data_IF_392051789055
#
_entry.id   IF_392051789055
#
_cell.length_a   1.000
_cell.length_b   1.000
_cell.length_c   1.000
_cell.angle_alpha   90.00
_cell.angle_beta   90.00
_cell.angle_gamma   90.00
#
_symmetry.space_group_name_H-M   'P 1'
#
loop_
_entity.id
_entity.type
_entity.pdbx_description
1 polymer ?
#
# COMPACT_ATOMS: atom_id res chain seq x y z
N UNK A 1 -30.44 -59.64 -68.58
CA UNK A 1 -29.34 -59.28 -67.88
C UNK A 1 -28.93 -57.96 -66.78
N UNK A 2 -28.87 -57.95 -65.84
CA UNK A 2 -28.28 -56.37 -65.13
C UNK A 2 -28.82 -55.55 -65.12
N UNK A 3 -29.40 -54.77 -63.70
CA UNK A 3 -29.47 -53.91 -63.23
C UNK A 3 -28.51 -53.12 -63.17
N UNK A 4 -29.10 -51.37 -63.12
CA UNK A 4 -28.58 -50.24 -62.72
C UNK A 4 -29.52 -49.24 -62.57
N UNK A 5 -30.34 -48.99 -61.58
CA UNK A 5 -31.15 -47.64 -62.11
C UNK A 5 -30.46 -46.10 -61.09
N UNK A 6 -30.29 -45.77 -61.75
CA UNK A 6 -30.10 -44.18 -60.95
C UNK A 6 -31.58 -43.97 -60.54
N UNK A 7 -31.30 -43.04 -58.91
CA UNK A 7 -32.15 -41.76 -58.88
C UNK A 7 -31.33 -41.36 -57.60
N UNK A 8 -31.83 -39.95 -58.10
CA UNK A 8 -31.11 -38.91 -57.17
C UNK A 8 -32.18 -38.28 -56.29
N UNK A 9 -31.41 -38.03 -54.71
CA UNK A 9 -31.98 -37.82 -53.60
C UNK A 9 -31.43 -36.47 -53.32
N UNK A 10 -32.75 -35.98 -53.53
CA UNK A 10 -32.68 -34.23 -53.21
C UNK A 10 -33.39 -33.66 -51.61
N UNK A 11 -32.26 -33.33 -50.96
CA UNK A 11 -32.16 -33.29 -49.79
C UNK A 11 -33.06 -32.03 -49.19
N UNK A 12 -34.28 -31.84 -48.81
CA UNK A 12 -35.44 -31.19 -48.50
C UNK A 12 -33.98 -30.13 -46.93
N UNK A 13 -33.58 -29.32 -46.86
CA UNK A 13 -33.08 -28.73 -45.87
C UNK A 13 -34.75 -27.39 -45.49
N UNK A 14 -35.31 -28.19 -44.12
CA UNK A 14 -36.49 -26.84 -43.98
C UNK A 14 -35.84 -25.78 -43.36
N UNK A 15 -35.86 -24.54 -43.38
CA UNK A 15 -35.04 -23.62 -42.92
C UNK A 15 -36.21 -22.81 -42.02
N UNK A 16 -36.30 -23.40 -40.83
CA UNK A 16 -37.00 -22.86 -39.56
C UNK A 16 -36.73 -21.18 -39.38
N UNK A 17 -37.29 -20.83 -40.08
CA UNK A 17 -37.35 -19.56 -39.76
C UNK A 17 -37.73 -19.10 -38.23
N UNK A 18 -37.05 -18.67 -37.47
CA UNK A 18 -36.93 -18.44 -36.03
C UNK A 18 -37.60 -16.76 -36.33
N UNK A 19 -38.77 -16.32 -35.93
CA UNK A 19 -39.42 -15.17 -35.82
C UNK A 19 -39.36 -14.40 -35.01
N UNK A 20 -37.96 -13.31 -35.71
CA UNK A 20 -37.22 -12.15 -34.50
C UNK A 20 -38.57 -11.20 -34.01
N UNK A 21 -38.28 -10.99 -32.96
CA UNK A 21 -39.41 -9.91 -32.27
C UNK A 21 -38.04 -9.05 -32.08
N UNK A 22 -38.90 -7.32 -32.36
CA UNK A 22 -38.24 -6.42 -32.02
C UNK A 22 -38.65 -6.06 -31.04
N UNK A 23 -37.58 -5.40 -30.54
CA UNK A 23 -37.44 -4.79 -28.42
C UNK A 23 -37.58 -3.75 -29.01
N UNK A 24 -38.41 -2.37 -28.36
CA UNK A 24 -37.93 -1.01 -28.25
C UNK A 24 -37.88 -0.28 -26.46
N UNK A 25 -37.10 -0.03 -26.23
CA UNK A 25 -36.96 0.67 -25.36
C UNK A 25 -35.83 1.79 -24.94
N UNK A 26 -36.30 2.80 -23.40
CA UNK A 26 -35.23 3.97 -23.27
C UNK A 26 -34.36 3.32 -22.16
N UNK A 27 -33.19 3.69 -22.18
CA UNK A 27 -32.48 3.86 -21.20
C UNK A 27 -32.33 5.26 -20.20
N UNK A 28 -32.40 5.42 -19.13
CA UNK A 28 -32.50 6.80 -18.70
C UNK A 28 -31.40 6.69 -16.93
N UNK A 29 -31.00 7.64 -16.47
CA UNK A 29 -30.36 7.46 -14.93
C UNK A 29 -31.66 7.74 -14.02
N UNK A 30 -31.39 7.37 -12.93
CA UNK A 30 -32.55 7.25 -11.97
C UNK A 30 -33.27 9.14 -11.64
N UNK A 31 -32.44 9.92 -12.61
CA UNK A 31 -32.88 11.43 -12.85
C UNK A 31 -33.57 11.94 -13.75
N UNK A 32 -33.98 10.42 -14.80
CA UNK A 32 -34.78 10.83 -15.98
C UNK A 32 -33.76 11.25 -17.70
N UNK A 33 -32.19 11.88 -16.78
CA UNK A 33 -31.84 11.66 -18.39
C UNK A 33 -31.48 10.36 -18.85
N UNK A 34 -31.81 10.80 -20.21
CA UNK A 34 -31.19 9.54 -20.73
C UNK A 34 -29.85 9.25 -21.43
N UNK A 35 -29.45 8.13 -21.03
CA UNK A 35 -27.98 7.40 -21.31
C UNK A 35 -27.85 6.87 -22.92
N UNK A 36 -26.77 7.91 -23.60
CA UNK A 36 -26.31 7.89 -24.36
C UNK A 36 -25.11 6.61 -24.80
N UNK A 37 -25.14 5.99 -26.25
CA UNK A 37 -23.77 4.65 -26.16
C UNK A 37 -24.02 3.49 -24.81
N UNK A 38 -25.12 3.28 -24.25
CA UNK A 38 -25.34 1.98 -23.87
C UNK A 38 -25.01 1.03 -24.33
N UNK A 39 -24.79 -0.13 -24.01
CA UNK A 39 -24.74 -1.41 -24.98
C UNK A 39 -25.99 -1.77 -24.21
N UNK A 40 -26.88 -2.18 -25.19
CA UNK A 40 -28.11 -3.68 -25.16
C UNK A 40 -27.80 -4.81 -25.57
N UNK A 41 -27.35 -5.80 -24.76
CA UNK A 41 -27.23 -7.02 -25.10
C UNK A 41 -28.48 -8.55 -24.75
N UNK A 42 -28.24 -9.14 -25.92
CA UNK A 42 -28.79 -10.10 -25.56
C UNK A 42 -28.47 -11.33 -25.29
N UNK A 43 -28.03 -11.46 -24.26
CA UNK A 43 -26.88 -12.69 -23.78
C UNK A 43 -26.88 -14.15 -24.78
N UNK A 44 -27.94 -14.62 -25.06
CA UNK A 44 -28.31 -15.76 -25.41
C UNK A 44 -28.00 -15.72 -26.89
N UNK A 45 -28.34 -15.01 -27.51
CA UNK A 45 -28.13 -15.06 -29.02
C UNK A 45 -26.83 -14.04 -29.91
N UNK A 46 -26.47 -12.95 -28.59
CA UNK A 46 -25.15 -12.87 -28.94
C UNK A 46 -25.79 -11.26 -29.43
N UNK A 47 -27.03 -10.71 -30.28
CA UNK A 47 -27.40 -9.40 -30.42
C UNK A 47 -27.25 -8.22 -29.61
N UNK A 48 -26.82 -7.33 -30.17
CA UNK A 48 -26.81 -5.99 -29.57
C UNK A 48 -26.69 -4.81 -30.32
N UNK A 49 -27.17 -3.86 -29.58
CA UNK A 49 -27.52 -2.47 -29.83
C UNK A 49 -27.05 -1.38 -28.95
N UNK A 50 -26.65 -0.02 -29.68
CA UNK A 50 -26.54 1.22 -28.44
C UNK A 50 -27.74 1.86 -28.80
N UNK A 51 -27.83 3.01 -27.40
CA UNK A 51 -28.60 3.52 -27.26
C UNK A 51 -28.52 4.95 -28.05
N UNK A 52 -29.70 5.67 -28.40
CA UNK A 52 -29.07 6.56 -29.39
C UNK A 52 -29.30 8.65 -28.22
N UNK A 53 -28.89 9.39 -29.04
CA UNK A 53 -28.59 11.02 -28.14
C UNK A 53 -29.87 10.86 -26.98
N UNK A 54 -30.86 9.96 -27.51
CA UNK A 54 -32.04 10.32 -26.53
C UNK A 54 -32.94 9.21 -25.69
N UNK A 55 -31.66 8.39 -25.47
CA UNK A 55 -31.50 7.21 -24.75
C UNK A 55 -32.04 6.05 -25.28
N UNK A 56 -32.63 5.78 -25.94
CA UNK A 56 -33.38 5.10 -27.08
C UNK A 56 -32.84 3.76 -28.04
N UNK A 57 -33.51 2.30 -27.72
CA UNK A 57 -33.20 1.66 -28.27
C UNK A 57 -33.86 0.83 -29.27
N UNK A 58 -33.35 0.20 -30.17
CA UNK A 58 -34.07 -0.94 -30.80
C UNK A 58 -33.57 -2.18 -31.22
N UNK A 59 -33.68 -3.57 -30.43
CA UNK A 59 -32.96 -4.51 -30.56
C UNK A 59 -34.01 -6.04 -31.55
N UNK A 60 -33.45 -6.21 -32.18
CA UNK A 60 -34.27 -7.53 -32.76
C UNK A 60 -33.46 -8.67 -32.03
N UNK A 61 -34.16 -9.45 -31.37
CA UNK A 61 -33.73 -11.08 -30.28
C UNK A 61 -34.67 -12.06 -31.60
N UNK A 62 -34.17 -13.24 -31.06
CA UNK A 62 -35.37 -14.78 -30.99
C UNK A 62 -36.31 -14.69 -30.35
N UNK A 63 -37.63 -15.19 -31.33
CA UNK A 63 -38.64 -15.00 -29.78
C UNK A 63 -38.20 -15.89 -29.21
N UNK A 64 -38.43 -15.69 -27.52
CA UNK A 64 -38.57 -16.50 -26.58
C UNK A 64 -39.08 -15.94 -25.26
N UNK A 65 -39.71 -17.72 -24.24
CA UNK A 65 -40.41 -16.76 -23.22
C UNK A 65 -40.44 -16.08 -21.98
N UNK A 66 -39.09 -15.70 -22.45
CA UNK A 66 -38.11 -14.94 -21.20
C UNK A 66 -36.80 -14.69 -22.12
N UNK A 67 -36.65 -13.43 -22.37
CA UNK A 67 -35.36 -12.67 -23.13
C UNK A 67 -35.04 -11.69 -21.76
N UNK A 68 -33.35 -12.29 -21.84
CA UNK A 68 -32.65 -11.61 -21.05
C UNK A 68 -32.14 -10.50 -21.75
N UNK A 69 -31.88 -9.42 -21.27
CA UNK A 69 -30.98 -8.06 -21.47
C UNK A 69 -30.03 -7.56 -20.74
N UNK A 70 -29.04 -7.26 -21.13
CA UNK A 70 -27.45 -6.58 -19.94
C UNK A 70 -27.21 -5.28 -20.64
N UNK A 71 -27.76 -4.55 -19.76
CA UNK A 71 -27.27 -3.18 -20.34
C UNK A 71 -26.11 -2.52 -19.97
N UNK A 72 -25.02 -2.33 -20.06
CA UNK A 72 -23.37 -1.83 -20.09
C UNK A 72 -23.27 -0.54 -20.24
N UNK A 73 -22.89 0.03 -19.73
CA UNK A 73 -22.21 1.58 -19.85
C UNK A 73 -21.39 1.34 -18.79
N UNK A 74 -19.94 2.37 -19.24
CA UNK A 74 -18.74 2.64 -18.71
C UNK A 74 -19.17 3.74 -16.96
N UNK A 75 -19.90 4.44 -16.67
CA UNK A 75 -20.19 5.19 -15.82
C UNK A 75 -21.68 4.82 -15.06
N UNK A 76 -22.06 3.63 -15.28
CA UNK A 76 -23.15 3.03 -14.60
C UNK A 76 -22.91 2.06 -14.04
N UNK A 77 -23.90 1.23 -13.01
CA UNK A 77 -23.65 -0.16 -12.81
C UNK A 77 -24.59 -0.65 -14.10
N UNK A 78 -24.10 -2.27 -14.15
CA UNK A 78 -24.34 -2.85 -14.92
C UNK A 78 -25.40 -3.53 -14.99
N UNK A 79 -26.45 -3.54 -15.62
CA UNK A 79 -28.20 -4.03 -15.40
C UNK A 79 -28.44 -5.50 -15.99
N UNK A 80 -29.04 -6.06 -15.59
CA UNK A 80 -29.88 -7.22 -15.80
C UNK A 80 -31.31 -7.21 -16.34
N UNK A 81 -31.76 -7.08 -17.09
CA UNK A 81 -33.71 -7.16 -17.17
C UNK A 81 -33.75 -8.74 -17.81
N UNK A 82 -35.03 -8.84 -16.93
CA UNK A 82 -35.50 -10.28 -17.63
C UNK A 82 -37.24 -9.74 -18.02
N UNK A 83 -37.48 -9.80 -19.37
CA UNK A 83 -38.43 -9.27 -20.36
C UNK A 83 -39.30 -10.85 -20.77
N UNK A 84 -40.77 -10.46 -20.60
CA UNK A 84 -41.75 -11.78 -20.86
C UNK A 84 -42.12 -11.12 -21.78
N UNK A 85 -43.29 -11.63 -22.57
CA UNK A 85 -44.23 -11.54 -24.20
C UNK A 85 -45.12 -10.71 -23.43
N UNK A 86 -45.99 -10.35 -22.54
CA UNK A 86 -46.64 -9.39 -22.44
C UNK A 86 -45.94 -8.14 -22.41
N UNK A 87 -44.47 -8.00 -21.95
CA UNK A 87 -43.96 -6.88 -21.97
C UNK A 87 -43.53 -6.44 -22.96
N UNK A 88 -43.39 -6.90 -23.83
CA UNK A 88 -42.69 -6.45 -25.05
C UNK A 88 -43.61 -5.82 -26.26
N UNK A 89 -44.95 -5.63 -26.04
CA UNK A 89 -46.09 -4.72 -26.45
C UNK A 89 -45.88 -3.31 -26.05
N UNK A 90 -45.48 -3.03 -24.94
CA UNK A 90 -44.73 -1.82 -24.68
C UNK A 90 -43.22 -1.47 -24.55
N UNK A 91 -43.02 0.01 -24.35
CA UNK A 91 -41.69 0.47 -25.14
C UNK A 91 -40.83 0.42 -23.35
N UNK A 92 -39.78 -0.75 -23.06
CA UNK A 92 -39.10 -1.30 -22.37
C UNK A 92 -38.33 0.02 -21.28
N UNK A 93 -38.66 0.95 -20.08
CA UNK A 93 -38.20 1.58 -19.59
C UNK A 93 -36.80 0.97 -18.41
N UNK A 94 -35.73 1.30 -18.77
CA UNK A 94 -34.34 0.72 -17.72
C UNK A 94 -33.96 1.75 -17.39
N UNK A 95 -33.97 2.04 -16.05
CA UNK A 95 -32.95 2.87 -15.04
C UNK A 95 -31.64 2.43 -14.22
N UNK A 96 -30.74 3.46 -14.97
CA UNK A 96 -29.40 2.68 -14.43
C UNK A 96 -29.05 3.36 -13.60
N UNK A 97 -28.10 2.77 -12.43
CA UNK A 97 -27.43 3.67 -11.38
C UNK A 97 -26.37 3.99 -11.53
N UNK A 98 -26.01 5.35 -11.16
CA UNK A 98 -24.37 5.95 -11.55
C UNK A 98 -23.81 4.68 -10.89
N UNK A 99 -22.24 4.36 -11.57
CA UNK A 99 -21.46 3.91 -10.98
C UNK A 99 -20.59 5.36 -10.80
N UNK A 100 -20.88 5.66 -8.84
CA UNK A 100 -19.80 6.60 -8.44
C UNK A 100 -18.51 5.41 -7.96
N UNK A 101 -17.77 5.49 -8.62
CA UNK A 101 -16.13 5.41 -7.76
C UNK A 101 -16.51 6.57 -6.92
N UNK A 102 -16.72 6.11 -5.83
CA UNK A 102 -16.27 6.46 -4.54
C UNK A 102 -15.02 6.08 -4.14
N UNK A 103 -13.84 7.02 -4.67
CA UNK A 103 -12.48 7.29 -4.37
C UNK A 103 -12.87 7.18 -2.90
N UNK A 104 -12.00 5.88 -1.87
CA UNK A 104 -12.23 5.84 -0.69
C UNK A 104 -11.23 7.14 -0.14
N UNK A 105 -11.93 7.81 0.88
CA UNK A 105 -11.44 9.15 1.23
C UNK A 105 -10.04 8.69 1.91
N UNK A 106 -9.15 9.33 1.24
CA UNK A 106 -7.64 9.06 1.62
C UNK A 106 -7.70 9.51 2.70
N UNK A 107 -7.85 8.87 3.75
CA UNK A 107 -7.14 9.77 5.68
C UNK A 107 -5.53 9.99 5.78
N UNK A 108 -5.21 11.15 5.35
CA UNK A 108 -3.89 11.38 6.17
C UNK A 108 -3.97 11.53 7.71
N UNK A 109 -2.72 10.33 8.72
CA UNK A 109 -2.81 10.87 9.71
C UNK A 109 -1.20 11.71 10.51
N UNK A 110 -0.23 12.04 8.90
CA UNK A 110 0.93 11.98 9.33
C UNK A 110 0.64 13.76 10.18
N UNK A 111 -0.46 14.92 9.87
CA UNK A 111 -0.48 15.76 11.22
C UNK A 111 -1.42 15.80 12.11
N UNK A 112 -0.84 14.21 12.96
CA UNK A 112 -1.88 13.79 13.97
C UNK A 112 -2.91 13.62 14.59
N UNK A 113 -3.84 14.09 13.40
CA UNK A 113 -5.20 13.21 13.65
C UNK A 113 -5.38 13.00 11.77
N UNK A 114 -6.57 12.12 11.89
CA UNK A 114 -7.18 11.70 10.74
C UNK A 114 -7.75 13.11 9.65
N UNK A 115 -7.19 13.60 8.61
CA UNK A 115 -7.26 14.31 7.62
C UNK A 115 -7.78 14.24 6.68
N UNK A 116 -9.05 14.22 5.77
CA UNK A 116 -8.75 13.99 4.81
C UNK A 116 -7.69 14.72 3.57
N UNK A 117 -7.01 13.28 2.48
CA UNK A 117 -6.06 14.23 1.48
C UNK A 117 -6.31 15.63 0.77
N UNK A 118 -8.08 15.41 0.45
CA UNK A 118 -8.37 16.46 -0.06
C UNK A 118 -8.69 17.73 0.59
N UNK A 119 -8.27 17.73 2.06
CA UNK A 119 -8.83 19.22 3.02
C UNK A 119 -7.78 19.32 3.54
N UNK A 120 -6.43 19.28 3.41
CA UNK A 120 -4.96 19.23 3.34
C UNK A 120 -4.29 20.33 2.41
N UNK A 121 -4.00 21.59 3.58
CA UNK A 121 -3.53 22.34 2.19
C UNK A 121 -2.16 22.64 2.46
N UNK A 122 -1.09 21.60 2.45
CA UNK A 122 -0.28 21.13 2.42
C UNK A 122 0.48 19.90 1.15
N UNK A 123 1.49 19.99 0.76
CA UNK A 123 1.78 18.77 -0.29
C UNK A 123 2.34 17.69 0.21
N UNK A 124 1.19 16.57 -0.22
CA UNK A 124 1.26 15.61 0.35
C UNK A 124 1.11 14.35 -0.54
N UNK A 125 1.40 13.27 -0.12
CA UNK A 125 1.56 12.43 -1.24
C UNK A 125 1.75 10.73 -0.49
N UNK A 126 0.86 9.92 -0.72
CA UNK A 126 0.15 8.37 -0.46
C UNK A 126 0.24 7.78 -1.03
N UNK A 127 1.61 6.65 -0.74
CA UNK A 127 2.02 5.44 -1.71
C UNK A 127 1.01 4.30 -0.76
N UNK A 128 0.15 3.41 -1.28
CA UNK A 128 -0.77 1.97 -1.19
C UNK A 128 0.06 1.45 -1.17
N UNK A 129 -0.55 0.38 -0.48
CA UNK A 129 0.03 -0.83 -0.54
C UNK A 129 0.06 -1.45 -1.79
N UNK A 130 -1.02 -1.62 -2.77
CA UNK A 130 -1.20 -1.79 -4.24
C UNK A 130 0.11 -0.97 -5.12
N UNK A 131 0.57 0.12 -4.86
CA UNK A 131 1.45 0.80 -5.49
C UNK A 131 2.70 -0.21 -4.68
N UNK A 132 2.92 -0.52 -3.94
CA UNK A 132 4.09 -0.66 -3.24
C UNK A 132 3.99 -2.26 -3.33
N UNK A 133 3.18 -2.81 -3.68
CA UNK A 133 2.99 -4.09 -4.60
C UNK A 133 3.81 -4.59 -5.77
N UNK A 134 3.11 -3.32 -6.38
CA UNK A 134 3.69 -3.17 -7.52
C UNK A 134 4.61 -2.71 -8.42
N UNK A 135 4.96 -1.83 -7.26
CA UNK A 135 7.06 -1.07 -7.54
C UNK A 135 7.51 -2.39 -7.09
N UNK A 136 7.51 -3.14 -6.51
CA UNK A 136 8.26 -4.28 -5.82
C UNK A 136 9.68 -4.05 -4.91
N UNK A 137 9.33 -2.86 -4.55
CA UNK A 137 10.81 -1.89 -4.42
C UNK A 137 11.33 -3.16 -2.91
N UNK A 138 12.75 -3.08 -3.09
CA UNK A 138 13.83 -3.43 -2.22
C UNK A 138 13.56 -2.95 -0.74
N UNK A 139 13.56 -1.59 -0.89
CA UNK A 139 13.41 -0.83 0.80
C UNK A 139 12.72 0.42 0.46
N UNK A 140 11.91 0.84 1.48
CA UNK A 140 11.13 2.26 1.76
C UNK A 140 11.51 3.11 0.92
N UNK A 141 12.83 3.21 0.84
CA UNK A 141 13.47 4.42 0.70
C UNK A 141 13.78 4.69 -0.82
N UNK A 142 14.11 3.38 -1.65
CA UNK A 142 13.36 3.39 -3.07
C UNK A 142 12.07 3.86 -3.76
N UNK A 143 10.96 3.08 -3.14
CA UNK A 143 9.34 3.22 -2.68
C UNK A 143 9.53 4.82 -3.00
N UNK A 144 10.31 5.91 -2.25
CA UNK A 144 10.00 7.38 -2.17
C UNK A 144 10.82 8.40 -3.53
N UNK A 145 11.23 7.16 -4.05
CA UNK A 145 11.92 8.17 -5.18
C UNK A 145 10.94 8.68 -6.29
N UNK A 146 9.87 8.03 -6.42
CA UNK A 146 8.91 8.62 -7.53
C UNK A 146 8.01 9.97 -6.66
N UNK A 147 8.24 10.39 -5.83
CA UNK A 147 7.49 11.49 -5.23
C UNK A 147 8.16 12.56 -5.37
N UNK A 148 7.53 13.72 -6.23
CA UNK A 148 8.44 15.04 -6.38
C UNK A 148 8.64 15.83 -5.16
N UNK A 149 9.91 16.18 -5.28
CA UNK A 149 10.93 16.83 -4.46
C UNK A 149 11.06 15.99 -3.07
N UNK A 150 11.10 14.88 -3.39
CA UNK A 150 11.74 13.71 -2.90
C UNK A 150 12.92 12.95 -3.40
N UNK A 151 13.96 12.86 -2.34
CA UNK A 151 15.40 12.21 -3.01
C UNK A 151 15.95 11.73 -1.93
N UNK A 152 17.48 10.78 -2.28
CA UNK A 152 18.30 10.04 -1.27
C UNK A 152 19.43 10.74 -1.45
N UNK A 153 19.95 10.96 0.15
CA UNK A 153 21.72 11.45 -0.09
C UNK A 153 22.39 9.92 0.51
N UNK A 154 23.25 9.82 -0.38
CA UNK A 154 24.17 8.52 -0.11
C UNK A 154 24.38 8.26 -1.21
N UNK A 155 25.39 6.84 -1.52
CA UNK A 155 25.77 6.76 -3.44
C UNK A 155 24.99 5.17 -3.08
N UNK A 156 23.87 5.01 -2.76
CA UNK A 156 23.62 3.89 -2.87
C UNK A 156 22.82 2.52 -1.81
N UNK A 157 22.49 1.40 -2.23
CA UNK A 157 22.24 0.82 -1.29
C UNK A 157 21.64 0.88 -0.39
N UNK A 158 21.41 -0.46 0.71
CA UNK A 158 20.68 0.02 2.11
C UNK A 158 20.51 0.96 2.75
N UNK A 159 21.94 1.59 2.96
CA UNK A 159 21.87 2.82 3.62
C UNK A 159 21.76 3.89 3.12
N UNK A 160 20.90 4.31 2.12
CA UNK A 160 19.91 5.76 1.72
C UNK A 160 19.54 5.85 2.45
N UNK A 161 19.45 7.64 2.74
CA UNK A 161 18.54 8.38 3.38
C UNK A 161 17.55 9.12 2.85
N UNK A 162 16.40 9.61 3.43
CA UNK A 162 15.23 10.25 1.88
C UNK A 162 15.92 11.81 2.61
N UNK A 163 15.47 12.69 1.66
CA UNK A 163 15.59 13.77 1.49
C UNK A 163 14.49 14.37 0.92
N UNK A 164 13.86 15.44 1.54
CA UNK A 164 12.78 16.36 1.39
C UNK A 164 12.81 17.57 0.87
N UNK A 165 13.01 18.42 -0.42
CA UNK A 165 13.74 19.74 -0.97
C UNK A 165 14.78 20.27 -0.26
N UNK A 166 15.73 19.22 -0.55
CA UNK A 166 17.24 19.22 0.10
C UNK A 166 17.31 19.23 1.54
N UNK A 167 16.54 19.23 2.54
CA UNK A 167 16.37 18.94 3.68
C UNK A 167 16.72 17.23 4.06
N UNK A 168 17.65 16.84 4.46
CA UNK A 168 17.76 15.19 5.08
C UNK A 168 18.11 15.44 6.85
N UNK A 169 18.73 14.31 7.26
CA UNK A 169 18.88 14.20 8.26
C UNK A 169 17.65 14.18 9.88
N UNK A 170 18.31 14.74 10.79
CA UNK A 170 17.19 15.26 11.74
C UNK A 170 16.19 16.59 11.21
N UNK A 171 16.23 16.68 9.93
CA UNK A 171 15.36 17.81 9.16
C UNK A 171 14.32 17.30 8.64
N UNK A 172 14.52 15.81 8.41
CA UNK A 172 13.17 15.17 7.78
C UNK A 172 12.74 14.11 8.86
N UNK A 173 11.17 13.87 9.61
CA UNK A 173 11.02 13.00 10.47
C UNK A 173 10.56 11.65 9.58
N UNK A 174 11.12 10.61 10.47
CA UNK A 174 10.55 9.22 9.40
C UNK A 174 10.23 8.68 10.70
N UNK A 175 8.83 8.20 10.59
CA UNK A 175 7.72 7.65 11.92
C UNK A 175 7.74 6.09 11.04
N UNK A 176 7.46 4.91 12.19
CA UNK A 176 6.47 3.48 11.89
C UNK A 176 5.64 3.91 13.30
N UNK A 177 3.78 3.85 12.27
CA UNK A 177 3.19 3.76 13.06
C UNK A 177 3.21 4.92 14.45
N UNK A 178 3.73 5.95 14.42
CA UNK A 178 4.08 7.11 14.68
C UNK A 178 5.42 7.16 16.08
N UNK A 179 5.86 5.83 15.87
CA UNK A 179 7.46 5.41 16.77
C UNK A 179 8.42 6.54 15.73
N UNK A 180 9.14 7.18 16.42
CA UNK A 180 10.21 7.61 15.57
C UNK A 180 11.57 7.09 15.47
N UNK A 181 11.92 7.10 14.28
CA UNK A 181 13.01 6.50 13.92
C UNK A 181 14.20 7.12 14.43
N UNK A 182 14.97 6.70 14.44
CA UNK A 182 16.27 7.46 15.24
C UNK A 182 17.17 6.75 14.34
N UNK A 183 18.56 7.49 14.45
CA UNK A 183 19.74 6.29 14.09
C UNK A 183 20.96 6.94 14.82
N UNK A 184 21.84 6.22 14.87
CA UNK A 184 23.21 6.30 15.33
C UNK A 184 24.38 6.45 14.16
N UNK A 185 23.49 6.33 12.76
CA UNK A 185 24.39 6.39 11.12
C UNK A 185 24.43 7.88 10.85
N UNK A 186 25.91 8.44 10.67
CA UNK A 186 25.97 9.68 10.38
C UNK A 186 25.36 10.49 9.35
N UNK A 187 25.14 9.46 8.77
CA UNK A 187 24.06 9.71 7.05
C UNK A 187 22.45 10.36 7.78
N UNK A 188 22.21 9.99 8.77
CA UNK A 188 20.82 10.00 9.02
C UNK A 188 20.20 8.76 9.10
N UNK A 189 18.65 8.90 10.07
CA UNK A 189 17.87 7.98 9.58
C UNK A 189 17.17 7.52 8.54
N UNK A 190 17.14 5.99 8.67
CA UNK A 190 16.78 5.65 7.59
C UNK A 190 15.53 4.01 8.23
N UNK A 191 14.04 4.24 7.18
CA UNK A 191 13.88 2.75 7.62
C UNK A 191 13.91 1.73 6.82
N UNK A 192 14.86 1.47 5.95
CA UNK A 192 15.59 0.17 5.05
C UNK A 192 15.13 -1.09 5.94
N UNK A 193 15.21 -1.25 7.44
CA UNK A 193 14.84 -2.39 7.99
C UNK A 193 13.66 -2.85 7.93
N UNK A 194 12.16 -1.69 7.56
CA UNK A 194 11.35 -2.52 7.39
C UNK A 194 10.89 -2.84 6.41
N UNK A 195 10.44 -4.14 5.68
CA UNK A 195 9.99 -5.01 4.57
C UNK A 195 8.53 -4.01 4.30
N UNK A 196 9.21 -3.30 3.09
CA UNK A 196 7.55 -2.71 2.32
C UNK A 196 6.61 -3.71 2.13
N UNK A 197 6.18 -5.36 1.72
CA UNK A 197 5.24 -5.81 2.35
C UNK A 197 4.68 -5.90 3.68
N UNK A 198 5.25 -5.56 4.96
CA UNK A 198 4.07 -4.83 5.84
C UNK A 198 4.05 -3.62 5.95
N UNK A 199 3.67 -3.01 4.70
CA UNK A 199 3.10 -1.39 5.08
C UNK A 199 1.84 -1.84 3.90
N UNK A 200 0.96 -0.66 4.96
CA UNK A 200 -0.46 -0.57 4.36
C UNK A 200 -0.11 0.52 3.50
N UNK A 201 0.15 1.57 4.13
CA UNK A 201 0.58 3.06 3.31
C UNK A 201 1.71 3.52 3.64
N UNK A 202 2.32 4.42 2.65
CA UNK A 202 3.28 5.52 3.28
C UNK A 202 2.75 6.83 2.75
N UNK A 203 2.69 7.80 3.81
CA UNK A 203 2.38 8.91 3.64
C UNK A 203 3.85 10.51 4.20
N UNK A 204 3.50 11.22 3.07
CA UNK A 204 4.72 11.81 2.85
C UNK A 204 4.24 13.17 2.84
N UNK A 205 4.60 13.84 3.83
CA UNK A 205 4.24 15.78 4.23
C UNK A 205 5.32 16.29 4.01
N UNK A 206 5.19 16.76 2.60
CA UNK A 206 6.81 17.60 2.55
C UNK A 206 6.30 19.20 2.32
N UNK A 207 5.82 19.42 3.64
CA UNK A 207 5.57 21.21 3.95
C UNK A 207 6.32 20.97 5.60
N UNK A 208 6.72 22.06 6.05
CA UNK A 208 6.82 22.22 7.65
C UNK A 208 6.38 21.56 8.67
N UNK A 209 6.26 20.34 8.68
CA UNK A 209 5.46 19.96 9.89
C UNK A 209 5.92 20.02 11.79
N UNK A 210 6.80 21.17 11.56
CA UNK A 210 7.50 21.49 13.17
C UNK A 210 6.42 21.41 14.09
N UNK A 211 5.51 22.55 13.77
CA UNK A 211 4.27 22.60 14.90
C UNK A 211 3.85 21.44 15.32
N UNK A 212 3.68 20.28 14.59
CA UNK A 212 3.23 18.88 15.40
C UNK A 212 4.62 18.04 15.93
N UNK A 213 5.67 17.98 15.39
CA UNK A 213 6.67 17.38 15.81
C UNK A 213 7.90 17.95 15.94
N UNK A 214 8.14 19.30 16.21
CA UNK A 214 9.32 19.56 16.52
C UNK A 214 10.31 20.11 15.22
N UNK A 215 11.98 19.65 15.87
CA UNK A 215 12.40 20.32 15.08
C UNK A 215 12.97 19.41 13.92
N UNK A 216 12.62 18.06 14.06
CA UNK A 216 13.03 17.06 13.37
C UNK A 216 12.16 17.02 11.67
N UNK A 217 11.47 17.59 12.07
CA UNK A 217 10.20 17.75 11.28
C UNK A 217 9.69 18.98 10.59
N UNK A 218 11.04 19.50 9.97
CA UNK A 218 11.33 20.90 9.62
C UNK A 218 11.32 21.02 8.08
N UNK A 219 11.70 19.82 7.18
CA UNK A 219 11.33 19.13 5.94
C UNK A 219 10.57 18.58 5.53
N UNK A 220 9.91 18.10 6.91
CA UNK A 220 8.75 17.44 6.35
C UNK A 220 8.74 15.90 7.19
N UNK A 221 7.28 15.36 6.80
CA UNK A 221 7.23 13.58 7.68
C UNK A 221 6.99 12.57 6.75
N UNK A 222 7.85 11.63 6.76
CA UNK A 222 7.42 10.02 6.53
C UNK A 222 6.65 9.26 7.25
N UNK A 223 5.68 9.27 7.00
CA UNK A 223 4.84 8.10 7.78
C UNK A 223 4.60 6.99 7.45
N UNK A 224 5.15 5.49 8.01
CA UNK A 224 5.36 4.35 7.44
C UNK A 224 3.89 3.76 8.05
N UNK A 225 2.66 3.71 8.00
CA UNK A 225 1.88 2.77 8.81
C UNK A 225 1.63 1.29 8.35
N UNK A 226 2.21 0.15 9.11
CA UNK A 226 2.14 -0.73 9.02
C UNK A 226 0.78 -1.61 9.05
N UNK A 227 0.51 -2.83 8.23
CA UNK A 227 -0.69 -3.55 7.66
C UNK A 227 -1.18 -4.14 9.36
N UNK A 228 -2.59 -4.09 9.06
CA UNK A 228 -3.38 -4.64 10.22
C UNK A 228 -4.05 -6.18 9.53
N UNK A 229 -4.23 -6.58 10.43
CA UNK A 229 -5.08 -8.19 10.43
C UNK A 229 -6.96 -7.86 9.52
N UNK A 230 -7.15 -8.38 8.87
CA UNK A 230 -8.23 -8.47 8.42
C UNK A 230 -9.44 -8.80 9.35
N UNK A 231 -10.30 -8.13 9.40
CA UNK A 231 -11.44 -8.89 10.65
C UNK A 231 -12.90 -9.20 9.93
N UNK A 232 -12.08 -10.24 9.04
CA UNK A 232 -13.31 -10.77 8.14
C UNK A 232 -13.13 -12.24 8.87
N UNK A 233 -13.21 -12.70 9.74
CA UNK A 233 -13.49 -14.43 9.92
C UNK A 233 -12.55 -15.34 9.27
N UNK A 234 -11.93 -14.91 8.85
CA UNK A 234 -10.95 -15.89 7.60
C UNK A 234 -8.95 -16.24 8.04
N UNK A 235 -8.46 -16.89 7.43
CA UNK A 235 -7.12 -17.16 7.99
C UNK A 235 -6.74 -17.73 6.39
N UNK A 236 -5.55 -16.90 6.12
CA UNK A 236 -4.91 -16.80 4.64
C UNK A 236 -3.26 -16.60 4.90
N UNK A 237 -2.69 -17.17 4.02
CA UNK A 237 -1.10 -17.31 4.38
C UNK A 237 -0.76 -17.05 2.77
N UNK A 238 0.54 -16.26 2.87
CA UNK A 238 0.93 -15.82 1.29
C UNK A 238 3.04 -16.07 1.56
N UNK A 239 2.89 -16.58 0.35
CA UNK A 239 4.56 -17.30 0.08
C UNK A 239 5.02 -15.82 -0.94
N UNK A 240 6.47 -15.37 -0.79
CA UNK A 240 7.27 -15.05 -1.82
C UNK A 240 8.09 -15.28 -2.45
N UNK A 241 8.78 -15.32 -3.56
CA UNK A 241 9.79 -14.83 -3.76
C UNK A 241 10.45 -13.88 -4.37
N UNK A 242 11.53 -13.62 -4.31
CA UNK A 242 12.26 -11.99 -5.64
C UNK A 242 13.44 -12.43 -5.46
N UNK A 243 14.06 -12.61 -6.94
CA UNK A 243 15.08 -12.09 -7.24
C UNK A 243 15.05 -10.89 -8.34
N UNK A 244 16.42 -10.13 -8.42
CA UNK A 244 16.82 -9.06 -8.53
C UNK A 244 18.24 -9.18 -10.04
N UNK A 245 17.69 -9.00 -10.53
CA UNK A 245 19.10 -9.15 -11.26
C UNK A 245 20.63 -8.49 -11.26
N UNK A 246 20.22 -7.00 -11.13
CA UNK A 246 21.06 -5.93 -10.85
C UNK A 246 22.16 -6.04 -9.67
N UNK A 247 21.74 -6.85 -8.68
CA UNK A 247 22.62 -6.94 -8.11
C UNK A 247 22.39 -8.16 -6.92
N UNK A 248 21.74 -9.45 -7.56
CA UNK A 248 21.55 -10.47 -8.02
C UNK A 248 20.84 -10.90 -6.69
N UNK A 249 19.76 -10.38 -6.22
CA UNK A 249 19.01 -9.95 -4.99
C UNK A 249 18.37 -11.02 -4.51
N UNK A 250 18.06 -11.72 -3.39
CA UNK A 250 17.28 -13.29 -3.40
C UNK A 250 16.48 -12.48 -1.97
N UNK A 251 15.20 -13.36 -2.26
CA UNK A 251 14.10 -12.41 -1.21
C UNK A 251 13.06 -14.02 -1.00
N UNK A 252 12.66 -13.92 -0.01
CA UNK A 252 12.18 -14.97 0.40
C UNK A 252 11.06 -14.90 1.40
N UNK A 253 9.67 -14.61 1.40
CA UNK A 253 9.09 -14.43 2.46
C UNK A 253 7.83 -14.95 2.96
N UNK A 254 7.07 -14.88 4.11
CA UNK A 254 5.94 -15.70 4.45
C UNK A 254 5.25 -15.09 4.97
N UNK A 255 4.16 -15.12 4.78
CA UNK A 255 2.74 -14.03 6.15
C UNK A 255 2.33 -15.00 5.94
N UNK A 256 1.17 -15.02 7.72
CA UNK A 256 0.15 -15.50 8.02
C UNK A 256 -1.16 -14.39 8.30
N UNK A 257 -2.05 -14.71 8.20
CA UNK A 257 -2.97 -13.53 9.01
C UNK A 257 -4.60 -14.29 9.64
N UNK A 258 -4.76 -13.87 10.62
CA UNK A 258 -6.01 -15.00 10.84
C UNK A 258 -6.70 -14.09 11.81
N UNK A 259 -8.00 -13.98 11.15
CA UNK A 259 -9.32 -13.11 12.11
C UNK A 259 -10.78 -14.02 12.94
N UNK A 260 -10.83 -13.55 14.07
CA UNK A 260 -12.32 -14.59 14.84
C UNK A 260 -13.05 -12.99 15.58
N UNK A 261 -14.10 -13.02 14.52
CA UNK A 261 -15.26 -12.12 15.71
C UNK A 261 -14.21 -10.81 15.79
N UNK A 262 -14.10 -10.49 16.86
CA UNK A 262 -13.26 -8.97 17.36
C UNK A 262 -11.80 -9.31 17.58
N UNK A 263 -10.98 -10.50 17.11
CA UNK A 263 -9.56 -10.65 17.62
C UNK A 263 -9.33 -10.64 15.91
N UNK A 264 -7.92 -10.55 15.40
CA UNK A 264 -7.23 -11.09 14.36
C UNK A 264 -5.79 -10.89 14.59
N UNK A 265 -4.69 -11.52 13.81
CA UNK A 265 -3.29 -11.35 14.23
C UNK A 265 -2.94 -11.77 12.78
N UNK A 266 -1.45 -11.06 12.77
CA UNK A 266 -0.84 -10.91 11.16
C UNK A 266 0.49 -11.56 11.55
N UNK A 267 1.22 -12.04 10.92
CA UNK A 267 2.79 -12.66 11.13
C UNK A 267 3.22 -12.78 9.78
N UNK A 268 4.77 -12.28 10.03
CA UNK A 268 5.36 -12.45 8.21
C UNK A 268 6.69 -11.87 8.85
N UNK A 269 6.96 -12.85 7.95
CA UNK A 269 8.99 -13.14 7.86
C UNK A 269 9.31 -12.58 6.53
N UNK A 270 10.37 -12.16 6.40
CA UNK A 270 11.03 -12.04 5.61
C UNK A 270 12.82 -12.10 5.26
N UNK A 271 13.11 -12.45 4.63
CA UNK A 271 15.09 -13.16 4.29
C UNK A 271 14.94 -12.34 2.85
N UNK A 272 15.60 -10.97 3.22
CA UNK A 272 16.53 -10.49 1.64
C UNK A 272 18.23 -11.22 2.04
N UNK A 273 18.68 -11.33 0.62
CA UNK A 273 20.27 -11.34 0.92
C UNK A 273 20.59 -10.88 -0.97
N UNK A 274 21.49 -9.75 -0.64
CA UNK A 274 21.74 -8.88 -2.08
C UNK A 274 23.15 -8.69 -1.96
N UNK A 275 23.96 -8.93 -2.81
CA UNK A 275 25.48 -8.84 -3.21
C UNK A 275 25.47 -7.20 -3.57
N UNK A 276 26.36 -6.52 -4.21
CA UNK A 276 26.62 -5.35 -5.11
C UNK A 276 26.19 -5.26 -6.06
N UNK A 277 25.63 -3.84 -6.03
CA UNK A 277 24.80 -3.77 -7.43
C UNK A 277 25.64 -2.69 -8.62
N UNK A 278 24.90 -3.07 -9.67
CA UNK A 278 25.42 -3.26 -11.15
C UNK A 278 24.96 -1.60 -11.86
N UNK A 279 25.73 -0.67 -11.65
CA UNK A 279 25.12 0.46 -12.29
C UNK A 279 25.69 0.80 -13.84
N UNK A 280 24.87 1.25 -14.54
CA UNK A 280 25.59 1.65 -16.32
C UNK A 280 27.50 2.30 -15.90
N UNK A 281 27.82 2.45 -15.05
CA UNK A 281 29.01 3.20 -14.65
C UNK A 281 30.04 2.07 -13.71
N UNK A 282 29.69 0.80 -13.96
CA UNK A 282 30.46 -0.52 -13.26
C UNK A 282 29.69 -0.71 -11.92
N UNK A 283 30.24 -1.49 -11.22
CA UNK A 283 29.65 -2.33 -9.66
C UNK A 283 30.01 -0.77 -9.16
N UNK A 284 28.87 -0.93 -7.83
CA UNK A 284 28.88 -0.20 -6.93
C UNK A 284 29.22 -0.53 -5.63
N UNK A 285 30.69 -0.83 -5.09
CA UNK A 285 31.30 -1.68 -4.19
C UNK A 285 30.09 -1.09 -2.74
N UNK A 286 30.35 -1.93 -1.89
CA UNK A 286 29.96 -1.54 -0.66
C UNK A 286 28.52 -1.17 -0.49
N UNK A 287 27.58 -1.94 -1.07
CA UNK A 287 26.04 -1.80 -1.64
C UNK A 287 25.46 -3.14 -1.36
N UNK A 288 26.27 -4.09 -1.14
CA UNK A 288 25.29 -5.24 -0.56
C UNK A 288 24.92 -5.26 0.77
N UNK A 289 23.91 -6.02 1.14
CA UNK A 289 23.02 -6.19 1.91
C UNK A 289 22.43 -7.81 2.51
N UNK A 290 22.48 -8.52 3.67
CA UNK A 290 21.69 -8.83 4.04
C UNK A 290 20.94 -9.06 5.57
N UNK A 291 19.50 -9.18 5.29
CA UNK A 291 18.20 -9.17 6.14
C UNK A 291 17.17 -9.86 6.46
N UNK A 292 17.13 -10.17 7.51
CA UNK A 292 15.83 -11.07 7.74
C UNK A 292 15.04 -10.19 8.85
N UNK A 293 13.83 -10.05 8.65
CA UNK A 293 12.71 -9.72 9.64
C UNK A 293 11.42 -10.12 9.90
N UNK A 294 11.19 -9.72 11.07
CA UNK A 294 9.92 -10.36 11.82
C UNK A 294 9.07 -9.44 12.42
N UNK A 295 8.03 -9.33 11.51
CA UNK A 295 6.81 -8.42 12.01
C UNK A 295 5.64 -9.21 12.15
N UNK A 296 5.34 -8.27 13.59
CA UNK A 296 3.45 -9.25 14.07
C UNK A 296 2.96 -8.39 14.64
N UNK A 297 1.57 -7.66 14.38
CA UNK A 297 0.77 -7.34 14.96
C UNK A 297 -1.32 -8.31 15.25
N UNK A 298 -1.00 -7.92 16.74
CA UNK A 298 -2.63 -8.40 16.98
C UNK A 298 -3.57 -7.58 17.53
N UNK A 299 -4.34 -8.18 16.91
CA UNK A 299 -5.42 -6.66 16.88
C UNK A 299 -7.10 -6.75 17.51
N UNK A 300 -7.22 -6.01 18.46
CA UNK A 300 -8.72 -6.65 18.83
C UNK A 300 -9.54 -5.38 18.91
N UNK A 301 -10.40 -5.75 18.11
CA UNK A 301 -11.46 -4.50 17.19
C UNK A 301 -12.62 -4.64 17.96
N UNK A 302 -13.64 -4.04 19.04
CA UNK A 302 -15.08 -4.56 19.39
C UNK A 302 -15.72 -3.20 19.40
N UNK A 303 -16.68 -2.33 18.99
CA UNK A 303 -17.57 -1.50 18.44
C UNK A 303 -16.93 -0.15 18.72
N UNK A 304 -16.66 0.31 20.11
CA UNK A 304 -15.77 1.43 20.07
C UNK A 304 -14.34 1.73 20.62
N UNK A 305 -13.96 0.16 20.88
CA UNK A 305 -12.26 -0.10 21.38
C UNK A 305 -11.72 -0.68 20.27
N UNK A 306 -10.25 0.13 19.66
CA UNK A 306 -9.19 -0.61 18.82
C UNK A 306 -8.07 -0.66 19.75
N UNK A 307 -7.44 -1.80 19.68
CA UNK A 307 -6.08 -1.98 20.66
C UNK A 307 -5.44 -3.14 19.50
N UNK A 308 -3.40 -2.22 19.46
CA UNK A 308 -2.79 -3.01 18.60
C UNK A 308 -1.81 -3.25 19.31
N UNK A 309 -1.47 -4.38 19.00
CA UNK A 309 -0.18 -4.37 19.45
C UNK A 309 0.72 -5.24 18.57
N UNK A 310 1.83 -4.54 18.38
CA UNK A 310 2.87 -4.81 16.90
C UNK A 310 4.38 -4.79 17.80
N UNK A 311 5.19 -5.79 17.34
CA UNK A 311 6.65 -6.29 17.36
C UNK A 311 7.00 -6.44 15.85
N UNK A 312 8.03 -5.76 15.64
CA UNK A 312 8.95 -4.89 14.39
C UNK A 312 10.50 -5.59 14.91
N UNK A 313 10.82 -6.97 14.68
CA UNK A 313 12.52 -7.26 14.75
C UNK A 313 12.95 -7.29 13.30
N UNK A 314 13.82 -6.58 13.21
CA UNK A 314 15.14 -6.88 12.12
C UNK A 314 16.57 -6.88 12.75
N UNK A 315 17.36 -7.80 11.86
CA UNK A 315 18.64 -8.28 11.67
C UNK A 315 19.41 -8.15 10.31
N UNK A 316 20.07 -6.83 10.43
CA UNK A 316 20.62 -6.91 9.70
C UNK A 316 22.30 -7.03 9.48
N UNK A 317 22.68 -7.93 8.26
CA UNK A 317 24.42 -8.38 8.23
C UNK A 317 24.94 -7.53 7.19
N UNK A 318 26.34 -7.64 7.05
CA UNK A 318 27.38 -7.45 5.94
C UNK A 318 26.53 -6.23 5.35
N UNK A 319 25.93 -5.69 5.79
CA UNK A 319 25.56 -4.02 5.23
C UNK A 319 27.03 -3.26 5.03
N UNK A 320 26.96 -2.89 3.24
CA UNK A 320 27.74 -1.98 2.99
C UNK A 320 27.24 -1.05 3.15
N UNK A 321 27.90 0.90 3.19
CA UNK A 321 27.81 1.84 2.55
C UNK A 321 28.25 2.17 1.72
N UNK A 322 28.20 2.24 0.66
CA UNK A 322 28.78 2.99 -0.75
C UNK A 322 29.07 4.23 -0.21
N UNK A 323 30.36 4.43 -0.94
CA UNK A 323 30.90 6.03 -0.92
C UNK A 323 31.59 6.10 -2.44
N UNK A 324 32.07 6.98 -2.49
CA UNK A 324 33.30 7.07 -3.52
C UNK A 324 34.51 6.74 -3.67
N UNK A 325 34.93 6.86 -1.97
CA UNK A 325 36.22 6.00 -1.63
C UNK A 325 36.26 4.05 -1.41
N UNK A 326 35.09 3.96 -1.36
CA UNK A 326 34.57 2.30 -0.90
C UNK A 326 36.49 0.68 -1.33
N UNK A 327 36.68 1.27 -2.33
CA UNK A 327 37.89 0.78 -2.73
C UNK A 327 39.19 0.88 -1.71
N UNK A 328 39.84 2.12 -1.03
CA UNK A 328 40.32 2.59 -0.18
C UNK A 328 39.83 2.32 1.35
N UNK A 329 38.53 2.98 1.29
CA UNK A 329 38.09 3.50 3.08
C UNK A 329 36.13 2.93 3.11
N UNK A 330 36.18 1.55 2.71
CA UNK A 330 35.09 0.94 2.87
C UNK A 330 34.29 0.83 4.18
N UNK A 331 33.38 1.44 4.29
CA UNK A 331 32.66 1.39 6.14
C UNK A 331 31.35 0.24 5.74
N UNK A 332 30.77 -0.58 6.52
CA UNK A 332 30.34 -1.46 6.54
C UNK A 332 29.35 -1.63 7.78
N UNK A 333 28.34 -2.11 8.04
CA UNK A 333 27.72 -2.06 9.56
C UNK A 333 27.46 -3.75 9.62
N UNK A 334 28.57 -4.65 10.10
CA UNK A 334 28.28 -5.89 10.06
C UNK A 334 27.40 -7.07 10.66
N UNK A 335 26.79 -6.03 11.93
CA UNK A 335 25.22 -6.04 12.49
C UNK A 335 24.76 -4.61 12.76
N UNK A 336 23.37 -4.85 12.23
CA UNK A 336 22.33 -4.13 12.50
C UNK A 336 20.95 -4.78 13.35
N UNK A 337 20.68 -4.17 14.19
CA UNK A 337 19.45 -4.94 15.27
C UNK A 337 18.36 -3.83 15.72
N UNK A 338 17.29 -4.09 15.50
CA UNK A 338 15.95 -3.19 15.63
C UNK A 338 15.40 -4.19 16.19
N UNK A 339 13.92 -3.48 17.32
CA UNK A 339 12.80 -4.63 18.19
C UNK A 339 12.08 -3.35 18.82
N UNK A 340 11.18 -3.12 17.66
CA UNK A 340 10.09 -2.02 17.69
C UNK A 340 9.16 -2.29 18.03
N UNK A 341 9.08 -2.51 19.26
CA UNK A 341 7.56 -2.71 20.14
C UNK A 341 6.82 -1.83 20.29
N UNK A 342 5.19 -2.13 19.98
CA UNK A 342 4.16 -0.94 19.98
C UNK A 342 2.95 -1.33 20.62
N UNK A 343 2.30 -0.21 21.58
CA UNK A 343 1.06 -0.49 21.55
C UNK A 343 0.25 0.47 21.44
N UNK A 344 -1.19 0.52 20.52
CA UNK A 344 -2.12 1.32 20.24
C UNK A 344 -3.35 1.38 20.58
N UNK A 345 -3.92 2.12 21.57
CA UNK A 345 -5.22 1.75 21.77
C UNK A 345 -5.71 3.18 21.77
N UNK A 346 -6.67 2.98 20.70
CA UNK A 346 -8.45 3.82 20.49
C UNK A 346 -9.19 3.64 20.99
N UNK A 347 -10.39 4.57 21.79
CA UNK A 347 -11.28 4.27 22.36
C UNK A 347 -12.51 5.11 22.05
N UNK A 348 -13.56 4.66 21.39
CA UNK A 348 -14.80 6.35 21.52
C UNK A 348 -15.31 6.36 22.44
N UNK A 349 -16.22 7.23 22.14
CA UNK A 349 -17.91 6.76 22.89
C UNK A 349 -17.17 6.86 24.95
N UNK A 350 -16.67 7.33 24.97
CA UNK A 350 -16.06 7.81 26.43
C UNK A 350 -17.39 8.81 26.85
N UNK A 351 -17.73 10.00 25.99
CA UNK A 351 -18.76 10.32 26.44
C UNK A 351 -19.65 10.91 24.64
N UNK A 352 -20.60 12.22 24.69
CA UNK A 352 -20.96 11.92 23.27
C UNK A 352 -20.03 12.75 22.16
N UNK A 353 -19.18 11.95 21.39
CA UNK A 353 -18.20 12.38 20.53
C UNK A 353 -17.47 12.34 20.85
N UNK A 354 -16.72 12.07 22.32
CA UNK A 354 -15.60 11.68 22.54
C UNK A 354 -14.64 10.60 22.42
N UNK A 355 -13.50 10.73 21.95
CA UNK A 355 -12.71 9.92 21.70
C UNK A 355 -10.83 10.03 22.64
N UNK A 356 -10.42 8.96 22.99
CA UNK A 356 -8.97 8.85 23.47
C UNK A 356 -8.05 7.83 22.30
N UNK A 357 -7.06 8.46 22.43
CA UNK A 357 -5.83 7.36 21.65
C UNK A 357 -4.61 7.54 22.58
N UNK A 358 -4.22 6.22 23.08
CA UNK A 358 -2.75 6.16 23.78
C UNK A 358 -1.88 5.25 23.09
N UNK A 359 -0.76 5.59 22.46
CA UNK A 359 0.25 5.12 21.95
C UNK A 359 1.26 4.84 22.76
N UNK A 360 2.18 3.95 22.34
CA UNK A 360 3.21 3.65 23.32
C UNK A 360 4.47 2.79 22.49
N UNK A 361 5.63 3.01 22.44
CA UNK A 361 6.48 2.21 21.87
C UNK A 361 8.06 2.42 22.77
N UNK A 362 8.47 1.04 22.34
CA UNK A 362 9.90 1.27 22.96
C UNK A 362 11.09 0.23 22.23
N UNK A 363 11.86 0.57 21.27
CA UNK A 363 13.17 0.16 20.79
C UNK A 363 14.61 0.06 20.74
N UNK A 364 14.97 -1.09 21.66
CA UNK A 364 16.06 -0.99 21.86
C UNK A 364 16.41 -1.67 20.81
N UNK A 365 18.10 -1.28 20.17
CA UNK A 365 18.55 -0.94 18.85
C UNK A 365 20.39 -1.09 19.28
N UNK A 366 20.68 -1.96 18.34
CA UNK A 366 22.21 -1.69 18.22
C UNK A 366 22.42 -1.18 16.50
N UNK A 367 23.80 -0.80 16.26
CA UNK A 367 24.83 -0.69 15.31
C UNK A 367 25.95 -0.87 15.84
N UNK A 368 26.89 -2.01 14.99
CA UNK A 368 27.92 -2.15 14.55
C UNK A 368 28.53 -1.58 13.30
N UNK A 369 29.71 -0.97 13.70
CA UNK A 369 30.69 -0.34 12.63
C UNK A 369 31.74 -0.50 12.37
N UNK A 370 32.10 -0.64 11.26
CA UNK A 370 33.80 -1.30 11.13
C UNK A 370 34.05 -0.12 9.58
N UNK A 371 35.41 0.48 9.92
CA UNK A 371 35.64 1.49 8.77
C UNK A 371 37.04 0.77 8.45
N UNK A 372 37.42 0.16 7.85
CA UNK A 372 39.21 0.14 7.17
C UNK A 372 39.81 1.23 6.42
N UNK A 373 40.91 1.23 6.76
CA UNK A 373 42.25 2.35 5.94
C UNK A 373 42.71 0.87 4.89
N UNK A 374 42.56 0.82 3.41
CA UNK A 374 43.44 0.13 2.58
C UNK A 374 44.29 0.55 1.51
N UNK A 375 45.36 0.15 1.39
CA UNK A 375 46.58 0.25 0.53
C UNK A 375 47.09 -0.79 -0.22
N UNK A 376 47.23 -0.88 -1.43
CA UNK A 376 47.08 -1.83 -2.21
C UNK A 376 46.64 -3.12 -1.95
N UNK A 377 45.20 -2.45 -1.69
CA UNK A 377 44.21 -3.65 -1.29
C UNK A 377 44.67 -4.40 -0.15
N UNK A 378 45.76 -3.99 0.72
CA UNK A 378 46.22 -4.60 2.31
C UNK A 378 45.46 -3.55 3.02
N UNK A 379 44.50 -3.96 4.23
CA UNK A 379 44.40 -3.48 4.96
C UNK A 379 45.38 -2.60 6.25
N UNK A 380 45.33 -1.20 6.15
CA UNK A 380 46.57 -0.43 7.08
C UNK A 380 45.89 -0.57 8.41
N UNK A 381 44.64 0.18 8.52
CA UNK A 381 44.00 0.56 9.93
C UNK A 381 42.43 0.01 9.52
N UNK A 382 42.41 -0.04 11.19
CA UNK A 382 40.83 -1.03 11.25
C UNK A 382 40.10 -0.35 12.43
N UNK A 383 38.98 0.37 12.61
CA UNK A 383 38.48 0.83 13.25
C UNK A 383 36.88 0.01 13.95
N UNK A 384 36.54 -0.48 14.69
CA UNK A 384 35.46 -0.88 15.02
C UNK A 384 34.58 -0.04 16.14
N UNK A 385 33.03 0.16 16.09
CA UNK A 385 32.14 0.22 16.99
C UNK A 385 30.88 0.17 17.15
N UNK A 386 30.26 0.02 18.15
CA UNK A 386 29.41 -0.37 18.66
C UNK A 386 28.18 0.79 19.53
N UNK A 387 27.25 0.87 18.96
CA UNK A 387 26.31 1.80 19.38
C UNK A 387 24.91 0.96 19.67
N UNK A 388 24.57 1.18 21.51
CA UNK A 388 23.69 0.28 21.52
C UNK A 388 22.69 1.33 22.59
N UNK A 389 21.30 1.07 21.90
CA UNK A 389 20.36 2.80 22.60
C UNK A 389 19.08 1.95 22.95
N UNK A 390 18.22 2.71 23.49
CA UNK A 390 16.93 2.65 23.68
C UNK A 390 16.11 3.51 23.77
N UNK A 391 15.39 3.43 22.54
CA UNK A 391 13.87 4.78 22.17
C UNK A 391 12.74 4.14 22.54
N UNK A 392 12.09 5.09 22.88
CA UNK A 392 10.95 5.09 23.63
C UNK A 392 10.49 6.14 23.44
N UNK A 393 8.67 6.19 23.37
CA UNK A 393 7.89 7.14 23.18
C UNK A 393 6.43 6.95 24.03
N UNK A 394 5.72 7.89 24.20
CA UNK A 394 4.23 7.93 24.51
C UNK A 394 3.59 9.01 24.02
N UNK A 395 2.58 8.72 23.52
CA UNK A 395 1.72 10.09 22.34
C UNK A 395 -0.09 9.74 23.35
N UNK A 396 -0.30 10.75 23.99
CA UNK A 396 -1.86 10.30 24.64
C UNK A 396 -2.45 11.31 24.47
N UNK A 397 -3.80 11.47 22.93
CA UNK A 397 -4.35 12.85 22.92
C UNK A 397 -5.87 12.37 23.15
N UNK A 398 -6.70 13.89 23.05
CA UNK A 398 -8.13 13.29 23.20
C UNK A 398 -8.60 14.45 22.44
N UNK A 399 -10.02 13.44 21.88
CA UNK A 399 -10.90 14.54 20.74
C UNK A 399 -12.31 14.78 21.74
N UNK A 400 -13.08 15.67 21.37
CA UNK A 400 -14.29 15.80 21.58
C UNK A 400 -14.78 16.80 20.31
N UNK A 401 -16.09 16.30 20.39
CA UNK A 401 -17.32 16.89 19.02
C UNK A 401 -17.84 17.67 19.70
N UNK A 402 -17.73 19.19 19.43
CA UNK A 402 -18.56 20.33 19.96
C UNK A 402 -19.97 20.58 18.92
N UNK A 403 -21.07 20.11 19.04
CA UNK A 403 -21.90 20.28 18.42
C UNK A 403 -21.33 19.74 16.74
N UNK A 404 -21.96 20.68 16.09
CA UNK A 404 -22.08 19.49 14.32
C UNK A 404 -20.94 20.05 13.53
N UNK A 405 -19.96 21.31 13.99
CA UNK A 405 -19.20 22.06 13.09
C UNK A 405 -17.68 22.04 13.85
N UNK A 406 -17.57 22.21 15.17
CA UNK A 406 -16.80 22.16 15.27
C UNK A 406 -15.93 21.04 16.25
N UNK A 407 -14.49 20.38 16.43
CA UNK A 407 -14.21 19.52 17.13
C UNK A 407 -12.70 19.95 17.65
N UNK A 408 -13.26 19.50 19.32
CA UNK A 408 -11.75 19.90 20.00
C UNK A 408 -10.50 19.04 20.27
N UNK A 409 -9.18 18.89 19.43
CA UNK A 409 -8.57 18.16 19.93
C UNK A 409 -7.26 18.36 20.79
N UNK A 410 -6.73 17.45 21.76
CA UNK A 410 -5.52 18.02 22.81
C UNK A 410 -4.83 16.74 22.70
N UNK A 411 -3.38 16.74 22.96
CA UNK A 411 -2.63 15.64 23.14
C UNK A 411 -1.19 16.23 24.06
N UNK A 412 -0.60 15.32 24.13
CA UNK A 412 1.30 15.63 25.07
C UNK A 412 1.89 14.00 23.78
N UNK A 413 2.66 14.37 23.74
CA UNK A 413 4.15 13.48 23.24
C UNK A 413 5.27 13.25 24.35
N UNK A 414 5.66 12.42 24.00
CA UNK A 414 6.67 11.98 25.09
C UNK A 414 7.62 11.04 23.98
N UNK A 415 9.02 11.45 24.42
CA UNK A 415 9.95 10.79 23.08
C UNK A 415 11.21 10.95 24.19
N UNK A 416 12.19 10.03 24.37
CA UNK A 416 13.29 10.05 24.69
C UNK A 416 13.96 8.73 23.92
N UNK A 417 15.59 9.05 24.49
CA UNK A 417 16.47 7.90 24.31
C UNK A 417 17.31 7.81 25.57
N UNK A 418 17.64 6.63 25.94
CA UNK A 418 18.37 5.98 27.46
C UNK A 418 19.39 4.84 26.55
N UNK A 419 20.12 4.69 28.09
CA UNK A 419 21.04 3.34 27.63
C UNK A 419 22.09 3.53 26.89
N UNK A 420 22.58 4.44 26.30
CA UNK A 420 22.99 4.83 25.16
C UNK A 420 24.52 4.44 25.49
N UNK A 421 25.50 3.34 25.02
CA UNK A 421 26.37 2.80 25.55
C UNK A 421 27.39 2.82 23.98
N UNK A 422 28.52 3.31 23.43
CA UNK A 422 29.18 2.84 22.52
C UNK A 422 30.66 2.56 22.94
N UNK A 423 30.94 1.41 22.07
CA UNK A 423 32.34 1.03 22.76
C UNK A 423 32.80 1.05 21.12
N UNK A 424 34.59 1.76 21.05
CA UNK A 424 34.99 1.83 20.05
C UNK A 424 36.33 1.01 20.45
N UNK A 425 37.20 0.33 19.32
CA UNK A 425 38.29 -0.01 19.08
C UNK A 425 39.28 0.71 18.16
N UNK A 426 40.21 0.63 17.92
CA UNK A 426 40.97 1.55 16.82
C UNK A 426 42.43 1.28 16.64
#
# INVERSE_FOLDING_TARGET
>A
MRKIAFLSLIFFLSVIQSLAVEIKGEVSNLGGKPIVEAVVLHRQSGNKTLTDEKGLFTLAVPNEEKIRLEIIHPDYIEQEIVLTSRQLSRKVIVRLTPYIMQREEIVVTALRYPESSASIPAAETVISKETLEEEMSSNITESLLNIPGVSNIGTGGFSLVPNIRGLARGRVLIMIDNARVTSDRRTGPNASFVDPKNIERIEVLRSPSSVFYGSDAIGGVIHILTKKPSMQDRFSGKINAKYGSINQEKGLGFSLEGSKKNAGFLLSFQGNDAGNYSSPSGEVLQSQFTQGSLFTKVSYIKEKREIHLSFLGSRGYDIGKANQDSVTKPTLYPKENQNLFQVHWHERGLGKGEELTLQAYFNPHFLETIKENKEDSLTTEESYSKTQSLDYGFHLSYGKKIGKHLRLKGGTDFYGRSSVKVYNVD
#
